data_IF_482512468375
#
_entry.id   IF_482512468375
#
_cell.length_a   1.000
_cell.length_b   1.000
_cell.length_c   1.000
_cell.angle_alpha   90.00
_cell.angle_beta   90.00
_cell.angle_gamma   90.00
#
_symmetry.space_group_name_H-M   'P 1'
#
loop_
_entity.id
_entity.type
_entity.pdbx_description
1 polymer ?
#
# COMPACT_ATOMS: atom_id res chain seq x y z
N UNK A 1 21.56 -11.06 -4.87
CA UNK A 1 20.68 -11.29 -4.13
C UNK A 1 19.83 -12.45 -4.59
N UNK A 2 19.20 -13.85 -4.33
CA UNK A 2 18.37 -14.28 -4.79
C UNK A 2 17.11 -13.48 -4.94
N UNK A 3 16.43 -14.54 -5.89
CA UNK A 3 14.29 -14.12 -5.41
C UNK A 3 14.00 -14.54 -4.07
N UNK A 4 14.54 -15.75 -3.43
CA UNK A 4 14.13 -15.93 -2.13
C UNK A 4 14.59 -15.09 -1.10
N UNK A 5 15.79 -14.61 -1.14
CA UNK A 5 16.25 -13.61 -0.34
C UNK A 5 15.48 -12.42 -0.40
N UNK A 6 15.14 -11.66 -1.61
CA UNK A 6 14.15 -10.26 -1.90
C UNK A 6 12.96 -10.54 -1.20
N UNK A 7 12.29 -11.77 -1.68
CA UNK A 7 10.90 -12.10 -1.27
C UNK A 7 10.96 -12.09 0.52
N UNK A 8 12.02 -13.10 1.22
CA UNK A 8 11.63 -12.84 2.94
C UNK A 8 11.85 -11.61 3.48
N UNK A 9 13.01 -10.66 2.77
CA UNK A 9 13.30 -9.34 3.07
C UNK A 9 11.60 -8.36 3.47
N UNK A 10 11.22 -8.85 2.00
CA UNK A 10 9.61 -7.93 1.57
C UNK A 10 9.10 -8.57 2.70
N UNK A 11 8.29 -9.70 3.07
CA UNK A 11 7.82 -10.14 3.73
C UNK A 11 7.87 -10.22 5.58
N UNK A 12 9.50 -10.15 6.07
CA UNK A 12 10.08 -9.29 7.28
C UNK A 12 9.22 -8.11 7.30
N UNK A 13 9.70 -7.08 6.70
CA UNK A 13 9.09 -5.67 6.22
C UNK A 13 7.39 -5.54 7.16
N UNK A 14 6.67 -6.39 6.02
CA UNK A 14 5.35 -5.93 5.92
C UNK A 14 4.72 -6.88 7.28
N UNK A 15 5.09 -7.99 7.99
CA UNK A 15 4.64 -8.69 8.79
C UNK A 15 5.23 -8.65 9.98
N UNK A 16 6.17 -7.81 10.38
CA UNK A 16 7.29 -7.87 11.37
C UNK A 16 7.22 -6.49 12.11
N UNK A 17 6.80 -5.08 11.39
CA UNK A 17 7.08 -3.98 11.96
C UNK A 17 5.26 -3.29 11.79
N UNK A 18 5.17 -3.18 13.11
CA UNK A 18 4.33 -2.28 13.25
C UNK A 18 4.67 -0.61 13.70
N UNK A 19 3.93 -0.69 12.06
CA UNK A 19 4.45 0.92 12.17
C UNK A 19 2.92 1.90 12.31
N UNK A 20 3.11 3.05 13.29
CA UNK A 20 2.38 3.87 13.40
C UNK A 20 2.11 5.19 12.78
N UNK A 21 1.26 5.70 11.68
CA UNK A 21 0.96 6.73 10.88
C UNK A 21 2.00 7.48 11.17
N UNK A 22 2.36 8.23 9.95
CA UNK A 22 3.38 9.42 10.43
C UNK A 22 2.12 10.53 10.53
N UNK A 23 2.28 11.68 10.79
CA UNK A 23 1.01 13.18 10.62
C UNK A 23 1.02 13.52 9.64
N UNK A 24 1.73 13.17 8.25
CA UNK A 24 1.55 13.15 6.85
C UNK A 24 0.86 11.79 6.22
N UNK A 25 0.80 10.59 6.39
CA UNK A 25 0.20 9.65 6.29
C UNK A 25 -1.52 9.44 6.80
N UNK A 26 -1.51 8.82 5.85
CA UNK A 26 -3.34 8.23 5.81
C UNK A 26 -3.62 6.83 5.67
N UNK A 27 -4.26 6.26 6.61
CA UNK A 27 -5.31 5.28 6.84
C UNK A 27 -6.25 5.08 5.92
N UNK A 28 -6.24 4.18 4.90
CA UNK A 28 -7.46 4.28 3.81
C UNK A 28 -7.88 3.31 3.65
N UNK A 29 -8.91 2.07 2.99
CA UNK A 29 -9.53 0.80 3.06
C UNK A 29 -9.40 0.33 1.34
N UNK A 30 -9.34 -0.48 0.97
CA UNK A 30 -9.08 -1.13 -0.25
C UNK A 30 -10.83 -1.04 -0.81
N UNK A 31 -10.86 -0.79 -1.23
CA UNK A 31 -12.33 -0.89 -2.44
C UNK A 31 -12.09 -1.85 -3.39
N UNK A 32 -11.65 -1.53 -4.22
CA UNK A 32 -11.13 -2.57 -5.45
C UNK A 32 -9.71 -2.35 -6.10
N UNK A 33 -8.82 -3.21 -7.30
CA UNK A 33 -8.22 -3.26 -7.83
C UNK A 33 -8.09 -2.86 -8.90
N UNK A 34 -8.34 -1.95 -9.73
CA UNK A 34 -8.61 -1.54 -11.03
C UNK A 34 -7.17 -2.31 -12.04
N UNK A 35 -6.88 -2.51 -11.65
CA UNK A 35 -5.03 -3.13 -12.52
C UNK A 35 -3.75 -2.62 -12.56
N UNK A 36 -3.06 -2.68 -13.33
CA UNK A 36 -1.83 -2.34 -12.97
C UNK A 36 -0.64 -1.99 -12.17
N UNK A 37 -1.18 -2.83 -10.56
CA UNK A 37 -0.38 -1.98 -9.29
C UNK A 37 -1.52 -1.42 -8.92
N UNK A 38 -2.21 -0.80 -9.50
CA UNK A 38 -3.24 0.47 -8.85
C UNK A 38 -4.25 -0.11 -8.08
N UNK A 39 -4.79 0.64 -6.79
CA UNK A 39 -5.48 0.31 -6.34
C UNK A 39 -6.50 1.50 -5.46
N UNK A 40 -7.94 1.31 -5.91
CA UNK A 40 -8.99 2.33 -5.44
C UNK A 40 -8.99 2.21 -4.21
N UNK A 41 -8.96 3.28 -3.23
CA UNK A 41 -9.05 3.49 -1.81
C UNK A 41 -9.91 4.34 -1.42
N UNK A 42 -11.08 3.93 0.11
CA UNK A 42 -11.13 4.89 0.65
C UNK A 42 -11.20 5.49 1.65
N UNK A 43 -10.67 6.56 2.25
CA UNK A 43 -10.37 7.65 3.40
C UNK A 43 -11.71 7.71 4.56
N UNK A 44 -10.95 7.61 5.65
CA UNK A 44 -12.40 7.73 6.94
C UNK A 44 -13.28 8.68 6.72
N UNK A 45 -12.80 9.66 5.79
CA UNK A 45 -14.24 11.05 5.51
C UNK A 45 -15.03 10.19 3.94
N UNK A 46 -14.72 8.94 3.78
CA UNK A 46 -15.27 8.79 2.34
C UNK A 46 -14.76 9.40 1.37
N UNK A 47 -13.56 9.98 1.01
CA UNK A 47 -13.24 10.58 -0.35
C UNK A 47 -12.30 9.21 -1.33
N UNK A 48 -12.38 9.19 -2.17
CA UNK A 48 -11.67 7.98 -3.20
C UNK A 48 -10.66 8.31 -4.13
N UNK A 49 -9.87 7.33 -4.29
CA UNK A 49 -8.46 8.00 -4.91
C UNK A 49 -8.20 6.33 -5.18
N UNK A 50 -6.88 6.51 -6.28
CA UNK A 50 -6.32 5.76 -6.80
C UNK A 50 -4.76 5.69 -6.13
N UNK A 51 -4.41 4.90 -5.39
CA UNK A 51 -2.65 4.76 -4.89
C UNK A 51 -2.30 3.67 -5.63
N UNK A 52 -0.93 3.90 -6.01
CA UNK A 52 -0.02 2.92 -6.60
C UNK A 52 0.52 2.35 -5.71
N UNK A 53 1.27 0.76 -5.94
CA UNK A 53 1.87 -0.23 -5.40
C UNK A 53 3.72 0.32 -5.61
N UNK A 54 4.29 0.69 -4.64
CA UNK A 54 5.86 0.61 -4.32
C UNK A 54 6.62 -0.07 -5.41
N UNK A 55 7.07 -0.46 -6.58
CA UNK A 55 8.19 -1.47 -6.67
C UNK A 55 8.44 -2.06 -6.07
N UNK A 56 9.17 -2.40 -5.18
CA UNK A 56 9.28 -3.14 -4.25
C UNK A 56 8.39 -4.00 -3.80
N UNK A 57 7.54 -4.06 -3.47
CA UNK A 57 6.57 -4.80 -3.21
C UNK A 57 6.02 -5.79 -4.32
N UNK A 58 5.41 -5.08 -5.41
CA UNK A 58 5.20 -5.64 -6.55
C UNK A 58 5.25 -6.94 -6.81
N UNK A 59 4.51 -8.32 -7.36
CA UNK A 59 4.80 -9.64 -7.45
C UNK A 59 5.34 -10.08 -6.12
N UNK A 60 5.42 -9.33 -4.91
CA UNK A 60 5.97 -10.08 -3.67
C UNK A 60 4.38 -10.41 -2.65
N UNK A 61 3.47 -9.08 -2.73
CA UNK A 61 2.36 -9.00 -1.84
C UNK A 61 1.07 -8.89 -2.30
N UNK A 62 0.01 -9.27 -2.23
CA UNK A 62 -1.65 -9.30 -2.55
C UNK A 62 -2.14 -8.57 -1.65
N UNK A 63 -2.58 -7.71 -2.11
CA UNK A 63 -3.58 -6.51 -1.36
C UNK A 63 -4.84 -6.98 -1.82
N UNK A 64 -5.69 -7.34 -0.82
CA UNK A 64 -7.27 -7.98 -0.65
C UNK A 64 -8.07 -6.70 -0.74
N UNK A 65 -9.23 -6.90 -1.19
CA UNK A 65 -10.44 -6.35 -1.10
C UNK A 65 -10.98 -5.82 0.76
N UNK A 66 -11.13 -4.59 1.27
CA UNK A 66 -11.53 -4.66 2.79
C UNK A 66 -9.86 -4.46 3.73
N UNK A 67 -8.90 -4.82 2.74
CA UNK A 67 -7.46 -4.14 3.66
C UNK A 67 -7.43 -3.37 4.04
N UNK A 68 -6.66 -2.69 4.87
CA UNK A 68 -6.38 -1.34 5.22
C UNK A 68 -4.88 -0.92 5.30
N UNK A 69 -4.67 0.15 4.66
CA UNK A 69 -3.27 0.62 4.15
C UNK A 69 -2.80 2.00 4.70
N UNK A 70 -1.85 2.54 4.88
CA UNK A 70 -1.15 3.15 5.19
C UNK A 70 -0.77 4.15 3.85
N UNK A 71 -0.71 5.28 3.47
CA UNK A 71 -0.54 6.08 1.82
C UNK A 71 0.11 7.45 2.59
N UNK A 72 1.31 7.32 1.79
CA UNK A 72 2.06 8.64 1.61
C UNK A 72 0.98 9.57 0.93
N UNK A 73 0.56 10.61 1.22
CA UNK A 73 -0.03 11.72 -0.29
C UNK A 73 0.98 11.91 -1.08
N UNK A 74 1.00 12.23 -2.78
CA UNK A 74 2.16 12.99 -3.39
C UNK A 74 1.65 14.63 -3.82
N UNK A 75 2.87 14.98 -2.88
CA UNK A 75 2.78 16.12 -3.36
C UNK A 75 2.48 16.94 -5.03
N UNK A 76 2.71 15.97 -5.57
CA UNK A 76 2.91 16.76 -7.41
C UNK A 76 1.14 16.78 -7.52
N UNK A 77 0.74 18.14 -7.74
CA UNK A 77 -1.00 18.19 -8.14
C UNK A 77 -1.14 19.58 -7.65
N UNK A 78 -0.27 20.62 -8.55
CA UNK A 78 -1.16 21.82 -9.31
C UNK A 78 -1.14 21.30 -10.66
#
# INVERSE_FOLDING_TARGET
MSQATKRKHVVKEVLGEHIVPSDQQQIVRVLRTPGNNLHEVETAQGQRFLVSMPSKYRKNIWIKRGDFLIVDPIEEGE
#
